data_IF_086122654005
#
_entry.id   IF_086122654005
#
_cell.length_a   1.000
_cell.length_b   1.000
_cell.length_c   1.000
_cell.angle_alpha   90.00
_cell.angle_beta   90.00
_cell.angle_gamma   90.00
#
_symmetry.space_group_name_H-M   'P 1'
#
loop_
_entity.id
_entity.type
_entity.pdbx_description
1 polymer ?
#
# COMPACT_ATOMS: atom_id res chain seq x y z
N UNK A 1 40.26 -19.04 -25.48
CA UNK A 1 38.68 -18.62 -25.45
C UNK A 1 37.28 -18.86 -24.86
N UNK A 2 37.71 -17.74 -23.66
CA UNK A 2 36.33 -16.48 -23.16
C UNK A 2 35.11 -17.11 -23.75
N UNK A 3 34.26 -17.41 -23.30
CA UNK A 3 33.02 -17.77 -23.17
C UNK A 3 32.33 -17.45 -21.65
N UNK A 4 32.23 -16.58 -20.95
CA UNK A 4 31.56 -16.06 -19.79
C UNK A 4 30.23 -15.61 -20.22
N UNK A 5 29.13 -16.30 -20.35
CA UNK A 5 27.76 -15.84 -20.52
C UNK A 5 27.32 -14.72 -19.27
N UNK A 6 27.06 -13.40 -20.09
CA UNK A 6 26.59 -12.22 -18.95
C UNK A 6 25.66 -12.59 -18.35
N UNK A 7 25.38 -12.82 -16.96
CA UNK A 7 24.28 -12.56 -16.44
C UNK A 7 23.62 -11.42 -16.19
N UNK A 8 22.54 -11.20 -16.77
CA UNK A 8 21.89 -10.61 -17.62
C UNK A 8 20.96 -10.02 -15.71
N UNK A 9 21.41 -9.34 -15.32
CA UNK A 9 20.62 -8.57 -14.20
C UNK A 9 19.64 -7.83 -14.79
N UNK A 10 18.30 -8.59 -15.06
CA UNK A 10 17.24 -7.70 -14.94
C UNK A 10 17.11 -6.84 -13.87
N UNK A 11 17.26 -5.42 -14.26
CA UNK A 11 17.28 -4.37 -13.46
C UNK A 11 15.82 -4.62 -13.08
N UNK A 12 15.61 -4.39 -11.96
CA UNK A 12 14.34 -4.22 -10.92
C UNK A 12 14.75 -2.86 -11.33
N UNK A 13 13.11 -2.54 -11.28
CA UNK A 13 12.37 -1.09 -11.75
C UNK A 13 13.11 -0.20 -10.63
N UNK A 14 13.58 0.36 -10.16
CA UNK A 14 14.36 1.06 -9.02
C UNK A 14 13.18 2.20 -9.13
N UNK A 15 12.25 1.98 -8.08
CA UNK A 15 11.11 2.69 -8.16
C UNK A 15 11.70 3.99 -7.37
N UNK A 16 11.86 5.16 -7.78
CA UNK A 16 12.63 6.17 -6.89
C UNK A 16 11.80 6.57 -5.73
N UNK A 17 11.41 6.04 -5.05
CA UNK A 17 10.63 6.15 -3.71
C UNK A 17 11.18 6.99 -2.80
N UNK A 18 10.43 7.91 -2.68
CA UNK A 18 10.83 8.92 -1.43
C UNK A 18 10.85 8.02 -0.17
N UNK A 19 10.55 7.06 -0.08
CA UNK A 19 10.50 6.56 1.17
C UNK A 19 11.71 5.62 0.81
N UNK A 20 12.18 5.45 2.39
CA UNK A 20 13.02 4.65 2.73
C UNK A 20 12.58 2.66 2.49
N UNK A 21 13.16 2.03 2.09
CA UNK A 21 12.25 0.34 1.82
C UNK A 21 11.72 -0.31 3.51
N UNK A 22 12.12 -0.04 4.16
CA UNK A 22 11.74 -0.77 5.56
C UNK A 22 10.17 0.48 6.01
N UNK A 23 10.50 1.50 5.50
CA UNK A 23 8.87 2.51 5.30
C UNK A 23 7.77 2.00 4.33
N UNK A 24 8.05 1.91 3.01
CA UNK A 24 6.92 0.60 1.96
C UNK A 24 7.07 -0.34 2.58
N UNK A 25 7.80 -1.11 3.41
CA UNK A 25 7.44 -2.58 4.15
C UNK A 25 6.19 -2.08 5.11
N UNK A 26 6.20 -0.97 5.86
CA UNK A 26 5.48 -0.59 6.69
C UNK A 26 4.29 -0.70 6.17
N UNK A 27 4.47 0.69 5.31
CA UNK A 27 3.44 0.83 4.63
C UNK A 27 2.41 -0.32 4.04
N UNK A 28 3.00 -1.23 3.29
CA UNK A 28 2.32 -2.37 2.78
C UNK A 28 1.48 -3.02 3.44
N UNK A 29 2.64 -3.61 5.00
CA UNK A 29 1.53 -4.26 5.89
C UNK A 29 0.45 -3.73 6.39
N UNK A 30 0.47 -2.02 6.68
CA UNK A 30 -0.28 -1.18 7.00
C UNK A 30 -2.12 -1.42 6.19
N UNK A 31 -1.08 -1.39 4.91
CA UNK A 31 -2.51 -1.75 3.59
C UNK A 31 -3.27 -3.24 3.82
N UNK A 32 -2.76 -4.40 4.13
CA UNK A 32 -3.13 -5.54 4.50
C UNK A 32 -4.08 -5.51 4.96
N UNK A 33 -3.69 -4.76 6.87
CA UNK A 33 -4.66 -5.05 7.51
C UNK A 33 -5.09 -4.54 7.32
N UNK A 34 -5.27 -2.78 6.58
CA UNK A 34 -6.87 -2.25 6.86
C UNK A 34 -7.54 -2.70 6.00
N UNK A 35 -6.97 -3.82 4.76
CA UNK A 35 -7.92 -4.61 4.00
C UNK A 35 -8.43 -5.77 4.71
N UNK A 36 -7.62 -6.47 5.26
CA UNK A 36 -8.38 -7.57 5.83
C UNK A 36 -9.49 -7.09 7.47
N UNK A 37 -9.46 -5.48 8.18
CA UNK A 37 -10.50 -5.55 9.04
C UNK A 37 -11.26 -5.10 8.15
N UNK A 38 -11.29 -4.40 6.90
CA UNK A 38 -12.84 -3.64 5.80
C UNK A 38 -13.17 -5.19 5.60
N UNK A 39 -12.85 -6.05 5.18
CA UNK A 39 -13.28 -7.49 4.54
C UNK A 39 -13.60 -8.09 5.16
N UNK A 40 -13.07 -8.49 6.64
CA UNK A 40 -13.61 -9.13 7.55
C UNK A 40 -14.80 -9.02 8.02
N UNK A 41 -15.16 -7.41 8.40
CA UNK A 41 -16.37 -7.04 8.60
C UNK A 41 -17.25 -7.47 7.69
N UNK A 42 -17.60 -8.21 7.12
CA UNK A 42 -18.22 -8.48 5.91
C UNK A 42 -18.68 -8.08 4.86
N UNK A 43 -17.77 -7.20 4.78
CA UNK A 43 -17.56 -6.03 3.08
C UNK A 43 -17.40 -7.30 1.56
N UNK A 44 -17.82 -7.19 1.11
CA UNK A 44 -18.33 -8.39 -0.07
C UNK A 44 -18.14 -7.21 -1.62
N UNK A 45 -17.24 -7.21 -2.08
CA UNK A 45 -17.27 -6.03 -3.38
C UNK A 45 -17.46 -7.07 -4.76
N UNK A 46 -18.82 -6.65 -5.04
CA UNK A 46 -19.77 -7.16 -6.42
C UNK A 46 -18.68 -7.16 -7.54
N UNK A 47 -17.97 -6.46 -7.65
CA UNK A 47 -17.39 -5.77 -8.87
C UNK A 47 -15.30 -5.43 -8.45
N UNK A 48 -14.60 -5.79 -9.35
CA UNK A 48 -13.25 -6.00 -9.27
C UNK A 48 -12.53 -4.60 -9.18
N UNK A 49 -13.36 -3.82 -9.97
CA UNK A 49 -13.19 -2.16 -10.02
C UNK A 49 -13.21 -1.48 -8.57
N UNK A 50 -14.47 -1.81 -7.93
CA UNK A 50 -14.83 -1.45 -6.62
C UNK A 50 -13.91 -2.09 -5.58
N UNK A 51 -13.61 -2.49 -5.39
CA UNK A 51 -12.34 -3.34 -4.66
C UNK A 51 -11.40 -2.59 -4.88
N UNK A 52 -10.54 -2.22 -6.03
CA UNK A 52 -9.69 -1.71 -6.33
C UNK A 52 -9.49 -0.38 -5.97
N UNK A 53 -10.27 0.21 -6.19
CA UNK A 53 -10.60 1.65 -6.29
C UNK A 53 -10.80 1.94 -4.35
N UNK A 54 -11.59 1.10 -3.66
CA UNK A 54 -11.14 0.99 -2.12
C UNK A 54 -9.77 1.02 -1.34
N UNK A 55 -9.00 -0.07 -2.31
CA UNK A 55 -7.96 -0.06 -1.50
C UNK A 55 -6.43 1.12 -2.45
N UNK A 56 -6.85 1.58 -3.67
CA UNK A 56 -6.07 2.59 -3.90
C UNK A 56 -6.91 3.81 -2.76
N UNK A 57 -7.96 3.59 -2.33
CA UNK A 57 -8.37 4.59 -1.25
C UNK A 57 -7.78 4.46 0.59
N UNK A 58 -7.82 3.28 0.60
CA UNK A 58 -6.67 2.67 1.93
C UNK A 58 -5.44 3.27 1.71
N UNK A 59 -4.93 3.02 0.45
CA UNK A 59 -3.42 3.57 0.46
C UNK A 59 -3.12 5.27 0.05
N UNK A 60 -3.82 5.97 -0.53
CA UNK A 60 -3.75 6.86 -0.06
C UNK A 60 -3.88 7.69 1.21
N UNK A 61 -4.58 7.42 2.25
CA UNK A 61 -4.63 7.96 3.38
C UNK A 61 -3.61 7.08 4.27
N UNK A 62 -2.76 6.05 3.89
CA UNK A 62 -1.74 5.73 4.22
C UNK A 62 -0.23 6.65 4.05
N UNK A 63 -0.56 6.71 2.45
CA UNK A 63 0.84 7.69 2.35
C UNK A 63 0.98 8.94 3.10
N UNK A 64 -0.53 9.56 2.71
CA UNK A 64 -0.18 11.04 3.11
C UNK A 64 -0.04 10.96 4.71
N UNK A 65 -0.56 9.89 5.57
CA UNK A 65 -0.01 9.85 6.80
C UNK A 65 1.17 9.43 7.20
N UNK A 66 2.04 8.72 6.32
CA UNK A 66 3.33 8.40 6.15
C UNK A 66 4.32 9.80 5.81
N UNK A 67 3.76 10.61 5.05
CA UNK A 67 4.57 11.99 4.68
C UNK A 67 4.30 12.53 5.56
N UNK A 68 4.01 12.58 6.78
CA UNK A 68 4.19 13.22 8.03
C UNK A 68 4.76 13.07 9.05
N UNK A 69 5.60 11.63 9.02
CA UNK A 69 6.71 11.25 9.65
C UNK A 69 6.50 10.10 10.58
N UNK A 70 4.69 9.46 10.68
CA UNK A 70 4.47 8.41 11.28
C UNK A 70 4.91 7.21 10.53
N UNK A 71 5.50 6.54 10.99
CA UNK A 71 5.84 4.92 10.72
C UNK A 71 5.22 3.92 11.92
N UNK A 72 4.53 4.47 12.72
CA UNK A 72 3.44 3.03 13.38
C UNK A 72 2.69 2.49 12.76
N UNK A 73 2.52 1.35 12.62
CA UNK A 73 1.53 0.23 11.12
C UNK A 73 0.07 0.73 12.12
N UNK A 74 -0.13 0.91 13.36
CA UNK A 74 -1.54 0.95 13.97
C UNK A 74 -1.85 1.98 13.57
N UNK A 75 -1.47 3.07 13.39
CA UNK A 75 -1.31 4.32 12.94
C UNK A 75 -1.71 4.53 11.47
N UNK A 76 -0.67 4.02 10.98
CA UNK A 76 -1.15 3.89 9.61
C UNK A 76 -2.28 3.34 8.68
N UNK A 77 -2.07 2.19 9.37
CA UNK A 77 -3.36 1.36 8.98
C UNK A 77 -4.80 1.86 9.05
N UNK A 78 -5.38 2.66 10.12
CA UNK A 78 -6.65 3.43 10.85
C UNK A 78 -6.47 4.64 10.19
N UNK A 79 -5.12 5.27 9.68
CA UNK A 79 -5.30 6.52 9.07
C UNK A 79 -6.11 5.97 7.18
N UNK A 80 -5.49 4.94 6.62
CA UNK A 80 -6.36 4.38 5.30
C UNK A 80 -7.70 4.42 5.72
N UNK A 81 -8.04 3.28 6.27
CA UNK A 81 -9.47 3.72 7.01
C UNK A 81 -10.31 4.71 7.28
N UNK A 82 -9.83 5.31 8.25
CA UNK A 82 -10.23 6.86 8.00
C UNK A 82 -10.35 7.86 6.80
N UNK A 83 -9.32 7.74 5.89
CA UNK A 83 -9.58 8.21 4.62
C UNK A 83 -10.54 7.77 3.91
N UNK A 84 -10.81 6.48 3.56
CA UNK A 84 -11.75 5.59 3.10
C UNK A 84 -13.39 5.94 3.33
N UNK A 85 -13.56 5.94 4.59
CA UNK A 85 -14.38 6.66 5.21
C UNK A 85 -14.95 8.04 4.93
N UNK A 86 -13.55 9.29 4.69
CA UNK A 86 -14.10 10.50 4.20
C UNK A 86 -14.64 10.53 2.94
N UNK A 87 -14.07 9.49 1.67
CA UNK A 87 -14.11 9.75 0.54
C UNK A 87 -15.49 8.87 0.44
N UNK A 88 -16.18 8.17 1.13
CA UNK A 88 -17.11 7.64 0.98
C UNK A 88 -18.55 8.15 1.60
N UNK A 89 -18.04 9.42 1.61
CA UNK A 89 -19.33 10.18 3.04
C UNK A 89 -19.75 11.41 2.05
N UNK A 90 -19.21 11.61 1.14
CA UNK A 90 -19.10 12.47 0.06
C UNK A 90 -20.68 12.91 -0.72
#
# INVERSE_FOLDING_TARGET
MKGRTMHDKQRQPVFDSVFEPELLSVMTIALERAWSRLVGGGFVFEREDFALSTRTLLAQGILEKAQTGVVCLEALSEAGLVHLRRSSGA
#
